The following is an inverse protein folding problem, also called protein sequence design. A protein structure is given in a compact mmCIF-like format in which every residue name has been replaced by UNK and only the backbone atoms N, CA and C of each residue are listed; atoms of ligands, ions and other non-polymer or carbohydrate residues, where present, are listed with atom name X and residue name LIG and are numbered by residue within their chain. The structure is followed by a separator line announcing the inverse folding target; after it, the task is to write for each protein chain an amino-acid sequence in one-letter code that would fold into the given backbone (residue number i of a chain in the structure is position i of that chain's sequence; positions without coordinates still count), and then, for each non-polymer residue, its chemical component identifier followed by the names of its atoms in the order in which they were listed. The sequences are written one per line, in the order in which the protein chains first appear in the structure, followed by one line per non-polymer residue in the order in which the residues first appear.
data_IF_580024689368
#
_entry.id   IF_580024689368
#
_cell.length_a   1.000
_cell.length_b   1.000
_cell.length_c   1.000
_cell.angle_alpha   90.00
_cell.angle_beta   90.00
_cell.angle_gamma   90.00
#
_symmetry.space_group_name_H-M   'P 1'
#
loop_
_entity.id
_entity.type
_entity.pdbx_description
1 polymer ?
#
# COMPACT_ATOMS: atom_id res chain seq x y z
N UNK A 1 16.60 4.61 -12.14
CA UNK A 1 16.04 3.26 -12.08
C UNK A 1 16.46 2.27 -13.33
N UNK A 2 17.60 2.81 -14.07
CA UNK A 2 17.44 1.98 -15.27
C UNK A 2 18.63 1.09 -14.84
N UNK A 3 20.07 1.62 -14.16
CA UNK A 3 21.29 0.28 -13.55
C UNK A 3 20.03 -0.90 -12.75
N UNK A 4 19.58 -0.58 -11.83
CA UNK A 4 18.57 -1.61 -11.29
C UNK A 4 18.08 -2.13 -11.71
N UNK A 5 17.21 -2.23 -12.71
CA UNK A 5 16.38 -2.61 -13.83
C UNK A 5 17.84 -3.75 -14.77
N UNK A 6 18.46 -3.26 -15.26
CA UNK A 6 19.84 -4.07 -15.81
C UNK A 6 19.97 -5.24 -14.63
N UNK A 7 20.51 -4.54 -14.08
CA UNK A 7 21.26 -5.89 -12.71
C UNK A 7 20.07 -6.90 -12.54
N UNK A 8 19.05 -6.48 -12.06
CA UNK A 8 17.63 -7.18 -12.10
C UNK A 8 17.26 -8.29 -13.11
N UNK A 9 17.64 -7.31 -14.03
CA UNK A 9 17.45 -8.66 -15.26
C UNK A 9 18.15 -9.84 -15.71
N UNK A 10 19.60 -9.29 -15.57
CA UNK A 10 20.58 -10.20 -15.71
C UNK A 10 20.91 -11.05 -14.44
N UNK A 11 20.86 -10.70 -13.17
CA UNK A 11 20.32 -11.84 -12.07
C UNK A 11 18.87 -12.75 -12.11
N UNK A 12 18.14 -12.56 -12.76
CA UNK A 12 16.40 -13.43 -12.81
C UNK A 12 17.20 -14.33 -14.83
N UNK A 13 17.71 -14.09 -15.57
CA UNK A 13 18.36 -14.64 -16.47
C UNK A 13 19.27 -15.81 -16.17
N UNK A 14 20.15 -15.26 -14.98
CA UNK A 14 21.66 -16.36 -14.46
C UNK A 14 20.81 -17.00 -13.55
N UNK A 15 19.68 -16.86 -12.77
CA UNK A 15 18.84 -17.73 -11.78
C UNK A 15 18.11 -19.16 -13.23
N UNK A 16 17.55 -18.39 -13.90
CA UNK A 16 16.90 -19.54 -14.45
C UNK A 16 17.94 -19.84 -15.61
N UNK A 17 19.15 -19.85 -16.16
CA UNK A 17 20.04 -20.50 -16.48
C UNK A 17 20.95 -21.38 -15.92
N UNK A 18 20.76 -21.78 -14.35
CA UNK A 18 21.10 -22.18 -13.55
C UNK A 18 20.35 -23.29 -13.23
N UNK A 19 18.77 -23.46 -13.37
CA UNK A 19 17.65 -24.16 -13.29
C UNK A 19 17.10 -23.77 -11.46
N UNK A 20 17.17 -22.57 -11.17
CA UNK A 20 16.38 -22.34 -10.10
C UNK A 20 14.86 -22.54 -10.14
N UNK A 21 14.24 -22.56 -10.66
CA UNK A 21 12.96 -22.33 -11.02
C UNK A 21 12.25 -23.89 -11.17
N UNK A 22 13.40 -24.77 -11.26
CA UNK A 22 13.07 -26.39 -11.40
C UNK A 22 13.75 -27.26 -10.64
N UNK A 23 12.36 -28.15 -10.03
CA UNK A 23 12.82 -28.83 -8.76
C UNK A 23 13.94 -30.42 -9.88
N UNK A 24 13.92 -31.06 -10.52
CA UNK A 24 15.01 -31.46 -11.19
C UNK A 24 16.47 -30.95 -11.22
N UNK A 25 16.58 -29.93 -11.66
CA UNK A 25 18.02 -29.44 -11.37
C UNK A 25 18.65 -29.04 -10.24
N UNK A 26 18.11 -29.56 -8.89
CA UNK A 26 17.92 -29.07 -7.71
C UNK A 26 18.11 -30.67 -6.97
N UNK A 27 17.79 -31.83 -8.02
CA UNK A 27 17.94 -33.21 -7.44
C UNK A 27 18.77 -34.03 -6.42
N UNK A 28 20.03 -33.89 -7.38
CA UNK A 28 21.36 -34.04 -7.29
C UNK A 28 22.17 -33.66 -5.96
N UNK A 29 21.32 -32.05 -5.21
CA UNK A 29 22.21 -31.64 -4.39
C UNK A 29 21.70 -32.40 -2.84
N UNK A 30 22.13 -31.65 -1.78
CA UNK A 30 21.63 -32.42 -0.83
C UNK A 30 20.58 -31.28 -0.05
N UNK A 31 20.07 -31.13 0.90
CA UNK A 31 18.23 -30.83 1.45
C UNK A 31 18.75 -29.72 2.01
N UNK A 32 19.71 -28.79 2.27
CA UNK A 32 20.25 -27.37 3.10
C UNK A 32 20.08 -26.75 1.69
N UNK A 33 21.21 -27.19 -0.09
CA UNK A 33 21.45 -26.37 -0.71
C UNK A 33 20.03 -26.48 -1.60
N UNK A 34 19.08 -27.29 -1.68
CA UNK A 34 17.90 -27.87 -1.85
C UNK A 34 17.30 -25.95 -1.48
N UNK A 35 17.02 -25.99 -0.29
CA UNK A 35 16.63 -25.08 0.61
C UNK A 35 17.41 -23.55 0.21
N UNK A 36 18.19 -23.26 0.17
CA UNK A 36 18.64 -22.25 -0.20
C UNK A 36 18.39 -21.73 -2.07
N UNK A 37 18.72 -22.85 -2.72
CA UNK A 37 18.26 -22.16 -4.10
C UNK A 37 17.02 -22.06 -4.42
N UNK A 38 15.57 -22.41 -3.77
CA UNK A 38 14.27 -22.57 -3.61
C UNK A 38 13.88 -20.96 -2.81
N UNK A 39 14.71 -20.58 -1.84
CA UNK A 39 15.00 -19.21 -1.29
C UNK A 39 15.68 -18.21 -2.22
N UNK A 40 16.50 -18.33 -3.10
CA UNK A 40 16.99 -17.63 -4.08
C UNK A 40 16.22 -17.50 -5.04
N UNK A 41 15.53 -18.21 -5.66
CA UNK A 41 14.25 -18.26 -6.11
C UNK A 41 13.09 -17.28 -5.98
N UNK A 42 12.76 -17.47 -4.74
CA UNK A 42 11.72 -17.03 -4.61
C UNK A 42 11.88 -15.40 -4.08
N UNK A 43 13.18 -15.39 -3.54
CA UNK A 43 13.43 -13.72 -3.37
C UNK A 43 13.85 -12.86 -4.86
N UNK A 44 14.02 -13.74 -6.12
CA UNK A 44 14.28 -13.26 -6.98
C UNK A 44 12.71 -12.94 -7.86
N UNK A 45 11.82 -14.59 -7.59
CA UNK A 45 10.41 -14.18 -7.93
C UNK A 45 9.89 -12.33 -7.17
N UNK A 46 9.81 -12.60 -6.16
CA UNK A 46 9.42 -10.73 -5.42
C UNK A 46 10.18 -9.93 -6.01
N UNK A 47 11.57 -9.66 -6.14
CA UNK A 47 12.31 -8.17 -6.88
C UNK A 47 11.34 -8.24 -8.43
N UNK A 48 11.09 -9.43 -9.25
CA UNK A 48 10.67 -9.51 -10.44
C UNK A 48 9.12 -8.83 -11.06
N UNK A 49 8.31 -9.64 -9.69
CA UNK A 49 7.26 -8.86 -9.90
C UNK A 49 6.93 -7.59 -9.23
N UNK A 50 7.36 -7.55 -8.46
CA UNK A 50 7.54 -5.93 -7.35
C UNK A 50 8.05 -4.87 -8.25
N UNK A 51 8.99 -5.01 -9.14
CA UNK A 51 9.75 -4.40 -10.44
C UNK A 51 8.58 -4.26 -11.24
N UNK A 52 8.55 -5.08 -12.44
CA UNK A 52 7.15 -5.38 -13.14
C UNK A 52 6.04 -4.50 -12.76
N UNK A 53 5.28 -4.59 -11.16
CA UNK A 53 4.20 -3.89 -10.92
C UNK A 53 4.68 -2.02 -11.10
N UNK A 54 5.52 -1.97 -10.51
CA UNK A 54 5.96 -0.53 -10.61
C UNK A 54 6.49 0.11 -11.96
N UNK A 55 6.81 -0.68 -12.93
CA UNK A 55 7.81 -0.01 -14.04
C UNK A 55 6.39 -0.42 -15.33
N UNK A 56 5.52 -1.30 -14.87
CA UNK A 56 4.70 -1.17 -16.07
C UNK A 56 5.15 -2.42 -16.96
N UNK A 57 6.71 -3.27 -16.69
CA UNK A 57 7.18 -3.96 -17.94
C UNK A 57 6.72 -5.56 -17.60
N UNK A 58 6.71 -6.09 -18.40
CA UNK A 58 6.42 -7.65 -17.99
C UNK A 58 7.51 -8.30 -17.58
N UNK A 59 6.48 -9.15 -16.52
CA UNK A 59 7.93 -10.11 -15.42
C UNK A 59 8.61 -10.91 -16.58
N UNK A 60 9.66 -11.44 -16.42
CA UNK A 60 10.45 -12.46 -16.39
C UNK A 60 10.08 -13.74 -16.47
N UNK A 61 9.99 -14.27 -14.97
CA UNK A 61 9.10 -14.98 -14.28
C UNK A 61 8.16 -15.63 -14.86
N UNK A 62 7.47 -16.42 -15.85
CA UNK A 62 5.84 -16.44 -16.31
C UNK A 62 5.92 -17.53 -14.98
N UNK A 63 4.62 -17.92 -14.39
CA UNK A 63 4.29 -18.78 -13.18
C UNK A 63 4.25 -19.90 -14.10
N UNK A 64 3.68 -20.29 -14.97
CA UNK A 64 3.65 -21.50 -15.87
C UNK A 64 5.03 -22.62 -15.95
N UNK A 65 5.80 -21.61 -15.76
CA UNK A 65 7.71 -22.56 -15.82
C UNK A 65 7.90 -22.73 -14.75
N UNK A 66 7.48 -21.97 -13.39
CA UNK A 66 7.52 -22.35 -12.10
C UNK A 66 7.14 -24.18 -11.64
N UNK A 67 8.47 -25.09 -11.62
CA UNK A 67 8.31 -26.02 -10.75
C UNK A 67 8.82 -26.36 -9.54
N UNK A 68 8.77 -25.66 -8.50
CA UNK A 68 9.42 -25.44 -7.78
C UNK A 68 8.22 -25.30 -6.57
N UNK A 69 8.06 -25.83 -5.23
CA UNK A 69 6.87 -25.37 -4.30
C UNK A 69 7.01 -24.18 -3.49
N UNK A 70 6.02 -23.58 -3.09
CA UNK A 70 5.81 -22.38 -2.32
C UNK A 70 6.69 -22.78 -1.43
N UNK A 71 7.58 -21.58 -0.67
CA UNK A 71 8.37 -21.63 0.86
C UNK A 71 7.63 -21.58 1.46
N UNK A 72 6.89 -23.04 2.15
CA UNK A 72 6.27 -23.09 3.16
C UNK A 72 7.22 -23.90 4.01
N UNK A 73 7.50 -23.25 5.39
CA UNK A 73 8.14 -23.75 6.31
C UNK A 73 7.79 -24.95 7.09
N UNK A 74 8.21 -25.98 6.99
CA UNK A 74 7.91 -27.50 7.82
C UNK A 74 9.55 -27.40 8.75
N UNK A 75 8.95 -26.82 9.89
CA UNK A 75 9.83 -27.41 10.92
C UNK A 75 10.63 -29.24 10.63
N UNK A 76 11.77 -29.11 10.28
CA UNK A 76 12.37 -30.52 10.61
C UNK A 76 12.71 -30.58 11.81
N UNK A 77 12.63 -31.83 12.01
CA UNK A 77 13.82 -31.67 13.88
C UNK A 77 14.83 -31.76 13.59
N UNK A 78 15.36 -31.79 12.55
CA UNK A 78 17.10 -31.25 12.81
C UNK A 78 17.57 -29.56 11.87
N UNK A 79 16.96 -29.09 11.98
CA UNK A 79 16.58 -27.42 11.38
C UNK A 79 17.37 -26.43 12.27
N UNK A 80 18.63 -26.40 12.52
CA UNK A 80 19.53 -24.80 13.01
C UNK A 80 18.72 -23.94 12.29
N UNK A 81 17.85 -24.11 11.18
CA UNK A 81 17.61 -22.81 10.04
C UNK A 81 15.67 -22.84 10.42
N UNK A 82 15.34 -23.41 11.61
CA UNK A 82 14.07 -23.43 12.05
C UNK A 82 13.71 -21.88 12.59
N UNK A 83 12.96 -21.01 11.33
CA UNK A 83 12.15 -19.90 12.43
C UNK A 83 12.70 -18.62 10.47
N UNK A 84 14.08 -19.22 9.87
CA UNK A 84 14.38 -18.16 8.83
C UNK A 84 13.00 -17.34 8.48
N UNK A 85 12.56 -15.82 8.28
CA UNK A 85 11.41 -15.72 7.50
C UNK A 85 10.70 -15.37 8.65
N UNK A 86 10.18 -16.41 9.61
CA UNK A 86 9.47 -15.93 10.44
C UNK A 86 9.54 -15.16 11.55
N UNK A 87 8.36 -14.39 11.74
CA UNK A 87 8.42 -13.17 13.03
C UNK A 87 7.01 -13.86 14.01
N UNK A 88 8.08 -13.87 15.04
CA UNK A 88 7.22 -14.41 16.45
C UNK A 88 7.20 -12.79 17.19
N UNK A 89 5.65 -12.87 17.58
CA UNK A 89 5.50 -11.14 18.47
C UNK A 89 6.48 -11.42 19.95
N UNK A 90 6.78 -10.15 21.09
CA UNK A 90 7.54 -10.33 21.95
C UNK A 90 6.93 -10.70 22.81
N UNK A 91 5.67 -10.91 22.72
CA UNK A 91 4.94 -11.76 23.89
C UNK A 91 4.77 -13.50 23.57
N UNK A 92 5.08 -13.96 22.42
CA UNK A 92 5.19 -15.41 21.97
C UNK A 92 3.77 -15.45 21.58
N UNK A 93 2.45 -14.84 21.62
CA UNK A 93 0.97 -14.82 21.28
C UNK A 93 1.42 -15.12 19.46
N UNK A 94 1.72 -14.65 18.74
CA UNK A 94 1.72 -14.92 17.15
C UNK A 94 2.80 -14.90 16.66
N UNK A 95 2.41 -15.81 15.63
CA UNK A 95 3.85 -16.27 14.73
C UNK A 95 3.09 -16.11 13.34
N UNK A 96 4.18 -15.39 12.34
CA UNK A 96 3.89 -15.04 10.76
C UNK A 96 5.04 -15.43 9.78
N UNK A 97 4.95 -16.50 8.75
CA UNK A 97 6.35 -16.69 8.20
C UNK A 97 5.61 -15.42 6.90
N UNK A 98 6.72 -14.47 7.38
CA UNK A 98 6.50 -13.17 6.61
C UNK A 98 7.04 -13.58 5.23
N UNK A 99 8.23 -14.53 5.01
CA UNK A 99 8.71 -14.27 3.23
C UNK A 99 7.55 -15.40 2.54
N UNK A 100 6.94 -16.05 3.18
CA UNK A 100 5.35 -16.78 2.38
C UNK A 100 4.69 -15.54 2.01
N UNK A 101 4.19 -15.22 3.09
CA UNK A 101 3.60 -13.92 3.00
C UNK A 101 3.57 -12.78 2.01
N UNK A 102 5.42 -12.43 1.63
CA UNK A 102 6.04 -11.68 0.30
C UNK A 102 6.14 -12.42 -0.38
N UNK A 103 5.71 -14.14 -0.77
CA UNK A 103 5.78 -14.57 -2.41
C UNK A 103 4.04 -14.25 -2.91
N UNK A 104 3.31 -14.95 -1.75
CA UNK A 104 1.94 -15.05 -1.90
C UNK A 104 1.52 -13.31 -2.37
N UNK A 105 1.93 -12.56 -2.49
CA UNK A 105 1.70 -11.05 -2.47
C UNK A 105 1.97 -10.86 -4.11
N UNK A 106 3.59 -10.97 -4.23
CA UNK A 106 4.53 -10.95 -4.93
C UNK A 106 3.43 -11.76 -6.54
N UNK A 107 2.87 -12.66 -6.00
CA UNK A 107 2.18 -13.45 -7.23
C UNK A 107 0.76 -12.74 -7.47
N UNK A 108 -0.19 -11.86 -6.13
CA UNK A 108 -0.97 -11.00 -6.74
C UNK A 108 -0.58 -9.64 -7.45
N UNK A 109 0.65 -9.50 -7.24
CA UNK A 109 1.30 -8.27 -7.97
C UNK A 109 1.89 -8.40 -9.22
N UNK A 110 1.88 -9.82 -9.64
CA UNK A 110 2.44 -10.23 -10.90
C UNK A 110 0.67 -10.64 -11.92
N UNK A 111 -0.41 -10.94 -11.08
CA UNK A 111 -1.57 -11.09 -11.56
C UNK A 111 -2.00 -9.65 -12.14
N UNK A 112 -1.96 -8.17 -11.39
CA UNK A 112 -2.60 -7.26 -11.33
C UNK A 112 -1.32 -6.50 -12.73
N UNK A 113 -0.06 -6.64 -12.78
CA UNK A 113 0.43 -6.33 -13.63
C UNK A 113 0.13 -7.26 -15.32
N UNK A 114 -0.24 -8.15 -14.95
CA UNK A 114 -0.64 -9.42 -16.37
C UNK A 114 -2.36 -9.13 -16.41
N UNK A 115 -2.27 -8.60 -16.08
CA UNK A 115 -4.36 -8.84 -15.85
C UNK A 115 -4.88 -7.61 -16.00
N UNK A 116 -4.27 -6.20 -15.17
CA UNK A 116 -4.89 -5.07 -15.41
C UNK A 116 -3.91 -3.96 -16.48
N UNK A 117 -2.64 -4.20 -16.56
CA UNK A 117 -1.78 -3.05 -16.83
C UNK A 117 -0.88 -3.56 -18.09
N UNK A 118 -1.03 -4.71 -18.27
CA UNK A 118 -0.45 -5.22 -19.42
C UNK A 118 -1.10 -4.93 -21.03
N UNK A 119 -0.11 -4.86 -22.18
CA UNK A 119 -0.88 -5.21 -23.51
C UNK A 119 -1.99 -6.03 -23.75
N UNK A 120 -1.88 -6.54 -23.02
CA UNK A 120 -2.68 -7.98 -23.45
C UNK A 120 -4.19 -7.61 -22.69
N UNK A 121 -4.50 -6.92 -21.68
CA UNK A 121 -5.27 -6.72 -20.66
C UNK A 121 -6.01 -5.56 -21.66
N UNK A 122 -5.36 -4.43 -22.42
CA UNK A 122 -6.45 -3.39 -23.07
C UNK A 122 -6.95 -4.22 -24.26
N UNK A 123 -6.93 -5.51 -24.88
CA UNK A 123 -7.51 -6.19 -26.08
C UNK A 123 -8.80 -7.31 -25.14
N UNK A 124 -9.07 -7.28 -24.01
CA UNK A 124 -9.88 -7.99 -22.99
C UNK A 124 -10.96 -7.38 -23.58
N UNK A 125 -11.95 -8.20 -23.32
CA UNK A 125 -13.54 -7.62 -22.84
C UNK A 125 -13.60 -6.66 -21.27
N UNK A 126 -14.75 -5.84 -22.00
CA UNK A 126 -14.96 -5.32 -20.50
C UNK A 126 -15.30 -6.33 -19.29
N UNK A 127 -16.17 -7.19 -20.05
CA UNK A 127 -16.72 -8.36 -18.85
C UNK A 127 -15.64 -9.21 -18.21
N UNK A 128 -14.69 -9.79 -18.89
CA UNK A 128 -13.32 -10.21 -18.66
C UNK A 128 -12.98 -9.52 -17.73
N UNK A 129 -12.58 -7.94 -18.14
CA UNK A 129 -11.47 -7.45 -17.03
C UNK A 129 -12.26 -7.19 -15.87
N UNK A 130 -13.88 -6.65 -15.66
CA UNK A 130 -14.36 -6.89 -14.51
C UNK A 130 -14.14 -8.32 -13.79
N UNK A 131 -14.41 -9.32 -14.07
CA UNK A 131 -14.15 -10.95 -13.77
C UNK A 131 -13.17 -10.76 -13.30
N UNK A 132 -11.27 -10.86 -14.16
CA UNK A 132 -10.57 -10.97 -13.29
C UNK A 132 -9.87 -10.18 -12.79
N UNK A 133 -10.77 -8.63 -12.16
CA UNK A 133 -10.42 -7.92 -11.44
C UNK A 133 -11.36 -8.32 -10.04
N UNK A 134 -12.10 -8.88 -10.02
CA UNK A 134 -13.26 -9.14 -8.96
C UNK A 134 -12.13 -10.67 -8.48
N UNK A 135 -11.82 -11.26 -9.21
CA UNK A 135 -11.33 -12.52 -8.98
C UNK A 135 -9.92 -11.99 -8.26
N UNK A 136 -9.11 -11.04 -8.82
CA UNK A 136 -8.02 -10.26 -7.98
C UNK A 136 -8.18 -9.96 -6.66
N UNK A 137 -9.35 -8.91 -7.04
CA UNK A 137 -9.69 -8.55 -5.41
C UNK A 137 -10.25 -9.57 -3.91
N UNK A 138 -10.51 -10.50 -4.74
CA UNK A 138 -10.88 -11.87 -3.44
C UNK A 138 -9.38 -12.67 -2.81
N UNK A 139 -8.57 -12.63 -4.18
CA UNK A 139 -7.08 -13.45 -3.97
C UNK A 139 -6.74 -12.34 -2.31
N UNK A 140 -6.67 -10.66 -2.97
CA UNK A 140 -5.83 -9.82 -1.86
C UNK A 140 -6.75 -9.76 -0.69
N UNK A 141 -8.11 -9.67 -0.77
CA UNK A 141 -8.75 -9.98 0.61
C UNK A 141 -8.37 -11.52 1.34
N UNK A 142 -8.51 -12.55 0.45
CA UNK A 142 -7.98 -13.61 1.16
C UNK A 142 -6.55 -13.91 2.02
N UNK A 143 -5.58 -12.93 1.01
CA UNK A 143 -4.27 -12.75 1.44
C UNK A 143 -4.26 -11.72 2.99
N UNK A 144 -4.72 -10.65 2.51
CA UNK A 144 -4.75 -9.72 4.02
C UNK A 144 -5.52 -10.40 5.26
N UNK A 145 -6.35 -11.31 5.15
CA UNK A 145 -7.02 -12.20 5.81
C UNK A 145 -6.01 -13.48 6.50
N UNK A 146 -5.19 -13.90 5.89
CA UNK A 146 -4.06 -14.59 6.07
C UNK A 146 -3.13 -13.82 7.20
N UNK A 147 -3.35 -12.32 7.29
CA UNK A 147 -1.78 -12.31 8.40
C UNK A 147 -2.45 -11.83 9.04
N UNK A 148 -1.86 -12.19 10.40
CA UNK A 148 -2.52 -11.96 11.49
C UNK A 148 -2.24 -10.29 12.07
N UNK A 149 -3.62 -9.93 13.13
CA UNK A 149 -3.96 -9.09 13.35
C UNK A 149 -2.51 -8.40 14.05
N UNK A 150 -1.50 -9.07 14.85
CA UNK A 150 -0.54 -8.68 15.75
C UNK A 150 0.27 -8.02 14.63
N UNK A 151 0.57 -8.20 13.17
CA UNK A 151 1.50 -7.82 12.49
C UNK A 151 0.55 -6.60 10.84
N UNK A 152 -0.25 -6.51 11.96
CA UNK A 152 -0.83 -5.08 11.03
C UNK A 152 0.18 -4.10 11.11
N UNK A 153 -0.12 -3.11 10.06
CA UNK A 153 0.72 -2.15 10.25
C UNK A 153 0.08 -1.06 11.59
N UNK A 154 -0.51 -1.24 12.25
CA UNK A 154 -1.24 -0.12 13.30
C UNK A 154 -0.34 -0.93 14.25
N UNK A 155 0.04 -2.73 14.51
CA UNK A 155 0.48 -2.79 16.05
C UNK A 155 2.05 -3.29 15.68
N UNK A 156 2.13 -3.86 14.97
CA UNK A 156 3.73 -4.45 14.24
C UNK A 156 4.45 -3.75 15.03
N UNK A 157 4.79 -2.45 15.17
CA UNK A 157 5.46 -1.60 16.18
C UNK A 157 5.76 -2.02 17.60
N UNK A 158 4.86 -2.94 18.01
CA UNK A 158 4.44 -2.52 19.19
C UNK A 158 4.85 -4.30 19.65
N UNK A 159 4.20 -5.03 18.57
CA UNK A 159 4.17 -6.34 18.96
C UNK A 159 5.38 -6.84 18.52
N UNK A 160 6.26 -6.45 17.54
CA UNK A 160 7.52 -6.81 17.39
C UNK A 160 8.76 -6.19 17.94
N UNK A 161 8.53 -5.56 19.22
CA UNK A 161 9.29 -4.54 19.89
C UNK A 161 10.45 -5.22 20.25
N UNK A 162 10.71 -6.44 20.25
CA UNK A 162 11.86 -7.30 20.77
C UNK A 162 12.76 -7.46 19.48
N UNK A 163 12.24 -7.70 18.02
CA UNK A 163 12.99 -7.64 17.01
C UNK A 163 12.89 -6.12 16.25
N UNK A 164 13.36 -4.90 16.07
CA UNK A 164 12.74 -3.69 15.37
C UNK A 164 13.69 -3.94 14.16
N UNK A 165 14.70 -4.64 13.74
CA UNK A 165 14.78 -4.84 12.31
C UNK A 165 13.47 -5.23 11.27
N UNK A 166 12.57 -6.58 12.32
CA UNK A 166 11.36 -6.39 10.75
C UNK A 166 10.71 -5.01 10.51
N UNK A 167 10.55 -4.34 11.44
CA UNK A 167 9.98 -3.16 11.10
C UNK A 167 10.13 -2.43 9.55
N UNK A 168 11.08 -2.05 9.24
CA UNK A 168 11.35 -2.52 7.56
C UNK A 168 10.57 -3.26 6.77
N UNK A 169 10.27 -4.84 7.37
CA UNK A 169 10.35 -5.79 6.05
C UNK A 169 8.74 -5.47 6.10
N UNK A 170 7.84 -5.62 7.25
CA UNK A 170 6.68 -5.12 7.04
C UNK A 170 6.04 -3.87 6.84
N UNK A 171 6.61 -2.81 6.64
CA UNK A 171 6.37 -1.53 5.98
C UNK A 171 6.42 -2.03 4.75
N UNK A 172 7.46 -2.47 3.83
CA UNK A 172 7.58 -2.78 2.82
C UNK A 172 6.51 -3.86 2.29
N UNK A 173 6.10 -5.22 3.41
CA UNK A 173 4.46 -5.66 2.78
C UNK A 173 3.80 -4.91 2.79
N UNK A 174 2.89 -3.95 3.91
CA UNK A 174 1.81 -3.23 4.23
C UNK A 174 2.18 -2.02 2.57
N UNK A 175 3.02 -1.59 2.38
CA UNK A 175 3.67 -0.74 1.30
C UNK A 175 3.23 -1.61 -0.26
N UNK A 176 3.41 -2.74 -0.65
CA UNK A 176 2.82 -3.52 -1.29
C UNK A 176 1.29 -4.18 -1.70
N UNK A 177 1.09 -3.99 -0.35
CA UNK A 177 -0.44 -4.40 -0.16
C UNK A 177 -1.32 -3.16 -0.51
N UNK A 178 -0.92 -1.93 -0.14
CA UNK A 178 -2.03 -0.94 -0.65
C UNK A 178 -1.43 -0.39 -1.86
N UNK A 179 -0.29 -0.84 -2.10
CA UNK A 179 -0.17 -0.42 -3.80
C UNK A 179 -1.09 -1.36 -4.89
N UNK A 180 -1.24 -2.70 -4.28
CA UNK A 180 -1.90 -3.54 -5.05
C UNK A 180 -3.46 -3.14 -4.73
N UNK A 181 -4.15 -2.65 -3.81
CA UNK A 181 -5.21 -1.79 -3.67
C UNK A 181 -5.85 -0.55 -4.43
N UNK A 182 -4.27 -0.02 -4.58
CA UNK A 182 -4.70 1.54 -5.16
C UNK A 182 -4.65 1.58 -6.60
N UNK A 183 -3.66 0.37 -6.97
CA UNK A 183 -3.93 0.41 -8.79
C UNK A 183 -4.99 -0.41 -9.01
N UNK A 184 -5.57 -1.62 -8.04
CA UNK A 184 -7.22 -2.08 -8.70
C UNK A 184 -8.16 -1.18 -8.44
N UNK A 185 -7.84 -0.24 -8.05
CA UNK A 185 -8.91 0.65 -8.06
C UNK A 185 -8.92 1.74 -8.46
N UNK A 186 -7.67 2.16 -9.30
CA UNK A 186 -7.08 3.07 -10.04
C UNK A 186 -7.49 4.77 -9.01
N UNK A 187 -7.26 4.39 -7.67
CA UNK A 187 -7.50 5.49 -6.83
C UNK A 187 -6.06 5.85 -5.97
N UNK A 188 -5.12 6.46 -6.66
CA UNK A 188 -3.95 6.46 -6.72
C UNK A 188 -3.12 7.78 -6.86
N UNK A 189 -1.68 8.70 -6.60
CA UNK A 189 -0.97 9.57 -6.92
C UNK A 189 -0.84 10.33 -8.30
N UNK A 190 -0.97 8.83 -9.05
CA UNK A 190 -0.20 8.73 -10.63
C UNK A 190 -1.15 8.56 -11.94
N UNK A 191 -2.51 8.52 -11.05
CA UNK A 191 -3.65 8.35 -11.92
C UNK A 191 -4.33 10.01 -12.46
N UNK A 192 -3.86 10.27 -13.41
CA UNK A 192 -4.64 11.29 -14.49
C UNK A 192 -5.95 11.90 -14.01
N UNK A 193 -7.05 10.80 -14.09
CA UNK A 193 -8.16 10.80 -14.20
C UNK A 193 -8.71 10.86 -12.60
N UNK A 194 -8.24 10.31 -11.73
CA UNK A 194 -8.72 10.22 -10.26
C UNK A 194 -8.15 11.75 -9.78
N UNK A 195 -7.11 12.34 -9.94
CA UNK A 195 -6.33 13.93 -9.65
C UNK A 195 -7.37 14.36 -10.00
N UNK A 196 -7.14 14.55 -11.45
CA UNK A 196 -8.32 15.48 -12.16
C UNK A 196 -9.48 15.46 -11.24
N UNK A 197 -10.33 14.45 -11.43
CA UNK A 197 -11.77 14.68 -10.83
C UNK A 197 -11.93 14.62 -9.03
N UNK A 198 -10.28 14.33 -8.46
CA UNK A 198 -10.43 14.99 -7.40
C UNK A 198 -10.15 16.41 -6.57
N UNK A 199 -9.38 17.11 -7.68
CA UNK A 199 -9.74 18.69 -8.17
C UNK A 199 -10.50 19.07 -8.14
N UNK A 200 -11.17 18.36 -9.31
CA UNK A 200 -12.75 19.28 -9.59
C UNK A 200 -13.46 18.98 -8.73
N UNK A 201 -13.63 18.20 -7.70
CA UNK A 201 -14.20 17.98 -6.37
C UNK A 201 -14.24 18.89 -5.26
N UNK A 202 -13.20 19.26 -4.98
CA UNK A 202 -12.59 20.30 -4.19
C UNK A 202 -12.79 21.44 -4.77
N UNK A 203 -13.38 21.32 -5.69
CA UNK A 203 -13.47 23.06 -6.30
C UNK A 203 -15.11 22.99 -6.56
N UNK A 204 -15.96 22.15 -5.83
CA UNK A 204 -17.12 21.83 -6.05
C UNK A 204 -17.78 21.59 -7.43
N UNK A 205 -16.83 21.39 -8.65
CA UNK A 205 -17.22 21.15 -9.86
C UNK A 205 -17.95 19.90 -10.35
N UNK A 206 -17.38 18.80 -9.74
CA UNK A 206 -17.96 17.70 -9.86
C UNK A 206 -18.25 16.59 -8.53
N UNK A 207 -18.59 15.78 -8.22
CA UNK A 207 -18.98 14.64 -7.08
C UNK A 207 -17.79 13.74 -8.06
N UNK A 208 -17.18 13.29 -6.57
CA UNK A 208 -15.73 12.04 -6.57
C UNK A 208 -16.68 11.37 -6.39
N UNK A 209 -16.96 10.03 -7.54
CA UNK A 209 -17.01 8.67 -7.42
C UNK A 209 -16.01 7.91 -6.21
N UNK A 210 -16.09 7.21 -5.10
CA UNK A 210 -15.31 6.66 -4.35
C UNK A 210 -15.38 5.14 -4.76
N UNK A 211 -14.11 4.41 -4.73
CA UNK A 211 -14.51 2.79 -4.51
C UNK A 211 -15.08 2.29 -3.47
N UNK A 212 -16.06 1.10 -3.73
CA UNK A 212 -17.11 0.40 -2.48
C UNK A 212 -15.88 0.29 -1.46
N UNK A 213 -15.14 0.01 -1.18
CA UNK A 213 -14.32 0.12 0.20
C UNK A 213 -13.18 0.94 0.65
N UNK A 214 -13.80 2.00 0.23
CA UNK A 214 -12.66 3.24 0.14
C UNK A 214 -13.01 3.48 1.70
N UNK A 215 -13.49 3.53 3.01
CA UNK A 215 -13.16 3.54 4.16
C UNK A 215 -11.92 2.84 4.69
N UNK A 216 -12.07 1.58 3.85
CA UNK A 216 -11.18 0.39 4.21
C UNK A 216 -9.87 0.73 3.22
N UNK A 217 -9.87 1.77 2.47
CA UNK A 217 -8.59 2.17 2.15
C UNK A 217 -7.88 2.93 3.32
N UNK A 218 -8.67 3.92 3.36
CA UNK A 218 -8.20 5.04 4.27
C UNK A 218 -7.56 4.55 5.30
N UNK A 219 -8.23 3.93 6.24
CA UNK A 219 -7.80 3.20 7.51
C UNK A 219 -6.08 2.48 7.12
N UNK A 220 -5.70 1.87 6.12
CA UNK A 220 -4.49 1.49 5.42
C UNK A 220 -3.71 2.36 5.42
N UNK A 221 -4.23 3.39 4.82
CA UNK A 221 -3.69 4.52 4.35
C UNK A 221 -3.29 5.07 5.74
N UNK A 222 -3.63 5.27 6.79
CA UNK A 222 -3.55 5.74 7.68
C UNK A 222 -2.52 4.91 8.70
N UNK A 223 -2.45 3.85 8.79
CA UNK A 223 -1.44 3.09 9.53
C UNK A 223 -0.33 2.78 8.64
N UNK A 224 -0.27 2.79 7.15
CA UNK A 224 0.72 2.77 6.61
C UNK A 224 1.44 4.07 6.57
N UNK A 225 1.07 4.85 6.43
CA UNK A 225 1.79 6.23 6.74
C UNK A 225 2.49 6.58 7.83
N UNK A 226 2.02 6.01 9.45
CA UNK A 226 2.23 5.95 10.55
C UNK A 226 3.65 5.33 10.52
N UNK A 227 3.90 3.65 10.15
CA UNK A 227 4.48 2.72 10.40
C UNK A 227 5.90 3.80 9.17
N UNK A 228 5.39 3.65 7.54
CA UNK A 228 6.26 4.39 7.11
C UNK A 228 7.25 5.79 7.76
N UNK A 229 6.52 6.70 8.36
CA UNK A 229 7.61 8.04 9.00
C UNK A 229 8.12 7.61 9.85
N UNK A 230 7.53 6.52 11.01
CA UNK A 230 8.44 5.54 11.75
C UNK A 230 10.21 5.65 10.70
N UNK A 231 9.56 4.05 10.44
CA UNK A 231 10.43 3.49 9.99
C UNK A 231 11.59 3.98 9.09
N UNK A 232 11.12 4.92 8.07
CA UNK A 232 12.14 5.52 6.78
C UNK A 232 13.02 5.91 7.61
N UNK A 233 13.15 6.65 8.71
CA UNK A 233 14.28 7.26 9.69
C UNK A 233 15.71 6.12 9.54
N UNK A 234 15.23 4.90 10.25
CA UNK A 234 16.10 3.32 9.93
C UNK A 234 16.75 3.29 8.54
N UNK A 235 15.45 3.48 7.73
CA UNK A 235 15.92 2.45 6.75
C UNK A 235 15.31 3.08 5.41
N UNK A 236 16.66 3.72 5.16
CA UNK A 236 16.95 4.42 3.78
C UNK A 236 16.65 3.65 2.33
N UNK A 237 16.21 2.96 2.09
CA UNK A 237 16.06 2.00 1.65
C UNK A 237 13.97 2.09 1.12
N UNK A 238 13.52 2.18 2.28
CA UNK A 238 12.45 2.52 2.00
C UNK A 238 11.67 3.45 1.05
N UNK A 239 12.61 4.67 1.22
CA UNK A 239 12.09 5.63 0.48
C UNK A 239 11.66 5.14 -1.23
N UNK A 240 12.84 4.45 -1.97
CA UNK A 240 12.91 3.95 -2.56
C UNK A 240 11.42 2.89 -3.40
N UNK A 241 10.75 2.03 -2.34
CA UNK A 241 9.57 1.35 -2.11
C UNK A 241 8.46 1.78 -2.41
N UNK A 242 8.54 2.32 -0.90
CA UNK A 242 7.01 3.05 -1.12
C UNK A 242 6.79 4.84 -0.64
N UNK A 243 7.57 5.56 -1.94
CA UNK A 243 7.41 6.82 -1.68
C UNK A 243 6.19 7.31 -2.99
N UNK A 244 5.81 5.94 -3.44
CA UNK A 244 4.94 6.33 -4.84
C UNK A 244 3.36 6.28 -3.74
N UNK A 245 3.71 4.75 -2.94
CA UNK A 245 2.90 4.14 -2.17
C UNK A 245 1.88 5.53 -1.27
N UNK A 246 3.09 5.52 -0.68
CA UNK A 246 2.62 6.78 0.66
C UNK A 246 2.42 7.61 0.05
N UNK A 247 3.39 8.60 -0.95
CA UNK A 247 2.16 9.46 -1.78
C UNK A 247 0.68 9.40 -2.58
N UNK A 248 0.42 8.50 -2.31
CA UNK A 248 -1.23 7.41 -3.03
C UNK A 248 -1.98 7.86 -1.44
N UNK A 249 -1.43 7.22 -0.62
CA UNK A 249 -1.75 7.23 1.16
C UNK A 249 -2.41 8.54 0.96
N UNK A 250 -1.39 9.80 1.22
CA UNK A 250 -1.50 11.09 1.49
C UNK A 250 -2.92 11.18 0.87
N UNK A 251 -3.17 11.36 -0.98
CA UNK A 251 -4.35 11.35 -1.35
C UNK A 251 -5.21 10.72 -1.24
N UNK A 252 -5.57 10.11 -0.81
CA UNK A 252 -6.38 9.20 -0.60
C UNK A 252 -7.06 9.64 0.50
N UNK A 253 -6.12 10.15 1.96
CA UNK A 253 -6.63 11.15 2.78
C UNK A 253 -7.24 11.87 2.39
N UNK A 254 -7.14 12.83 1.81
CA UNK A 254 -7.02 14.12 0.93
C UNK A 254 -8.61 13.92 0.01
N UNK A 255 -8.87 12.93 -0.37
CA UNK A 255 -10.30 12.27 -0.81
C UNK A 255 -11.31 12.11 -0.06
N UNK A 256 -10.62 11.08 1.09
CA UNK A 256 -11.44 11.35 2.47
C UNK A 256 -11.99 12.51 3.19
N UNK A 257 -11.19 13.44 3.67
CA UNK A 257 -11.64 14.86 3.60
C UNK A 257 -12.37 15.65 3.03
N UNK A 258 -12.20 16.04 1.31
CA UNK A 258 -12.78 16.15 0.53
C UNK A 258 -14.11 15.94 0.84
N UNK A 259 -14.71 14.66 0.69
CA UNK A 259 -15.91 13.68 1.04
C UNK A 259 -16.40 14.11 2.50
N UNK A 260 -15.90 13.69 3.59
CA UNK A 260 -16.29 13.96 5.10
C UNK A 260 -15.34 14.63 5.82
N UNK A 261 -15.98 15.89 6.54
CA UNK A 261 -15.44 17.34 7.29
C UNK A 261 -15.86 17.15 8.44
N UNK A 262 -16.77 15.75 8.88
CA UNK A 262 -17.15 15.62 10.13
C UNK A 262 -16.34 14.35 10.73
N UNK A 263 -15.41 13.97 10.00
CA UNK A 263 -14.96 12.53 10.21
C UNK A 263 -13.64 12.33 11.49
N UNK A 264 -13.76 12.15 12.35
CA UNK A 264 -13.40 11.99 13.85
C UNK A 264 -11.74 12.15 13.50
N UNK A 265 -10.98 11.44 12.47
CA UNK A 265 -9.49 12.01 12.34
C UNK A 265 -9.23 13.04 11.72
N UNK A 266 -9.41 14.12 12.04
CA UNK A 266 -10.19 15.26 10.57
C UNK A 266 -8.73 15.95 10.59
N UNK A 267 -8.16 16.66 12.14
CA UNK A 267 -7.18 17.03 12.49
C UNK A 267 -5.86 16.60 12.24
N UNK A 268 -6.17 14.99 12.64
CA UNK A 268 -4.57 14.08 12.40
C UNK A 268 -4.17 13.43 11.06
N UNK A 269 -5.65 14.06 10.00
CA UNK A 269 -4.90 13.39 8.79
C UNK A 269 -4.82 15.08 8.08
N UNK A 270 -4.96 16.08 8.74
CA UNK A 270 -4.73 17.45 7.98
C UNK A 270 -3.24 17.33 8.50
N UNK A 271 -2.70 16.91 9.33
CA UNK A 271 -1.37 17.19 9.95
C UNK A 271 -0.57 15.87 8.98
N UNK A 272 -0.86 14.83 8.57
CA UNK A 272 -0.37 13.88 8.13
C UNK A 272 -0.09 14.33 6.72
N UNK A 273 -1.41 14.48 6.14
CA UNK A 273 -1.43 15.37 4.80
C UNK A 273 -0.27 16.50 4.43
N UNK A 274 0.22 17.55 5.17
CA UNK A 274 0.82 18.07 5.18
C UNK A 274 2.10 18.09 5.34
N UNK A 275 2.64 17.23 6.72
CA UNK A 275 3.66 16.57 6.46
C UNK A 275 4.31 15.79 5.34
N UNK A 276 3.24 15.18 4.54
CA UNK A 276 3.58 14.07 3.51
C UNK A 276 3.63 15.34 2.65
N UNK A 277 3.23 16.42 2.01
CA UNK A 277 3.27 17.48 1.11
C UNK A 277 4.47 17.49 1.13
N UNK A 278 5.14 17.96 2.42
CA UNK A 278 6.46 18.89 2.55
C UNK A 278 7.49 17.64 2.53
N UNK A 279 7.10 16.48 2.59
CA UNK A 279 8.29 15.50 2.26
C UNK A 279 8.68 15.62 1.06
N UNK A 280 7.27 15.25 0.24
CA UNK A 280 6.91 15.35 -1.27
C UNK A 280 7.40 16.38 -2.23
N UNK A 281 7.20 17.11 -1.40
CA UNK A 281 7.83 18.71 -1.83
C UNK A 281 9.56 19.09 -1.99
N UNK A 282 9.88 18.30 -1.22
CA UNK A 282 11.15 18.03 -1.12
C UNK A 282 11.81 16.78 -1.61
N UNK A 283 11.26 15.78 -1.76
CA UNK A 283 11.94 14.92 -2.58
C UNK A 283 12.04 15.21 -4.45
N UNK A 284 10.80 16.20 -4.43
CA UNK A 284 10.44 16.63 -5.89
C UNK A 284 11.25 17.58 -6.38
N UNK A 285 11.76 18.29 -5.49
CA UNK A 285 13.24 19.49 -5.88
C UNK A 285 14.54 18.58 -6.79
N UNK A 286 14.58 17.62 -5.87
CA UNK A 286 15.94 16.46 -6.95
C UNK A 286 15.40 15.85 -8.19
N UNK A 287 13.55 16.11 -8.30
CA UNK A 287 13.84 15.48 -9.82
C UNK A 287 12.78 16.28 -10.05
N UNK A 288 12.58 17.48 -10.51
CA UNK A 288 11.40 18.05 -11.28
C UNK A 288 10.09 17.89 -11.82
N UNK A 289 8.98 17.54 -11.85
CA UNK A 289 7.93 17.25 -13.05
C UNK A 289 6.55 17.61 -12.25
N UNK A 290 5.92 18.23 -13.52
CA UNK A 290 5.11 18.55 -13.73
C UNK A 290 3.93 18.41 -13.01
N UNK A 291 4.06 16.95 -13.14
CA UNK A 291 3.07 15.56 -12.62
C UNK A 291 2.64 16.05 -10.97
N UNK A 292 4.32 16.24 -10.74
CA UNK A 292 4.30 16.01 -8.82
C UNK A 292 3.77 17.45 -8.68
N UNK A 293 4.08 18.49 -9.19
CA UNK A 293 3.98 20.36 -9.09
C UNK A 293 2.04 20.26 -9.01
N UNK A 294 1.81 19.54 -9.73
CA UNK A 294 -0.06 19.46 -9.80
C UNK A 294 -0.34 18.55 -8.83
N UNK A 295 0.10 17.82 -8.59
CA UNK A 295 -0.46 16.58 -7.70
C UNK A 295 -0.06 17.84 -5.97
N UNK A 296 1.07 18.41 -5.66
CA UNK A 296 1.31 19.19 -4.39
C UNK A 296 0.03 20.43 -4.71
N UNK A 297 0.09 21.25 -5.74
CA UNK A 297 -0.85 21.97 -5.94
C UNK A 297 -2.14 21.97 -5.12
N UNK A 298 -3.25 20.62 -6.31
CA UNK A 298 -4.20 20.13 -5.58
C UNK A 298 -4.71 19.30 -4.38
N UNK A 299 -3.35 18.75 -3.61
CA UNK A 299 -3.56 18.71 -2.57
C UNK A 299 -3.44 19.76 -1.09
N UNK A 300 -2.72 20.87 -1.41
CA UNK A 300 -2.44 22.16 -0.74
C UNK A 300 -3.86 23.07 -1.35
N UNK A 301 -4.24 22.93 -2.26
CA UNK A 301 -5.44 23.21 -2.75
C UNK A 301 -6.52 22.98 -1.40
N UNK A 302 -6.89 21.51 -1.53
CA UNK A 302 -7.59 20.85 -1.09
C UNK A 302 -7.73 20.92 0.60
N UNK A 303 -6.56 21.02 1.00
CA UNK A 303 -6.60 21.19 2.66
C UNK A 303 -6.91 22.43 3.30
N UNK A 304 -6.67 23.40 2.34
CA UNK A 304 -6.92 24.98 2.71
C UNK A 304 -8.50 25.06 2.41
N UNK A 305 -9.06 24.43 1.41
CA UNK A 305 -10.31 24.81 0.97
C UNK A 305 -11.18 23.89 2.48
N UNK A 306 -10.55 22.84 2.88
CA UNK A 306 -11.63 22.07 3.72
C UNK A 306 -11.39 22.97 5.01
N UNK A 307 -9.99 23.10 5.42
CA UNK A 307 -9.60 24.20 6.47
C UNK A 307 -11.04 25.00 6.88
N UNK A 308 -10.78 26.11 5.42
CA UNK A 308 -12.10 26.82 5.52
C UNK A 308 -13.68 26.45 5.79
N UNK A 309 -13.71 25.62 5.23
CA UNK A 309 -15.28 24.90 5.02
C UNK A 309 -15.79 24.81 6.17
N UNK A 310 -14.33 24.26 6.74
CA UNK A 310 -14.59 23.84 8.21
C UNK A 310 -15.03 24.85 9.22
N UNK A 311 -14.43 25.65 9.29
CA UNK A 311 -14.43 26.99 10.09
C UNK A 311 -16.03 27.82 9.84
N UNK A 312 -16.35 28.18 8.44
CA UNK A 312 -17.39 28.63 8.20
C UNK A 312 -18.72 27.68 8.52
N UNK A 313 -18.55 25.94 8.53
CA UNK A 313 -19.44 25.43 9.42
C UNK A 313 -19.70 25.32 10.64
N UNK A 314 -18.65 25.34 11.27
CA UNK A 314 -18.53 25.87 12.73
C UNK A 314 -19.01 26.68 13.28
N UNK A 315 -18.53 28.09 12.70
CA UNK A 315 -19.42 29.10 12.82
C UNK A 315 -20.76 29.22 12.70
N UNK A 316 -21.37 28.77 11.74
CA UNK A 316 -22.73 28.78 11.37
C UNK A 316 -23.30 27.58 12.55
N UNK A 317 -22.78 26.58 12.85
CA UNK A 317 -23.50 26.28 13.73
C UNK A 317 -23.25 27.11 15.28
N UNK A 318 -22.33 27.58 15.34
CA UNK A 318 -22.19 28.49 16.73
C UNK A 318 -23.02 29.39 16.47
N UNK A 319 -23.34 30.05 15.68
CA UNK A 319 -24.41 31.24 15.09
C UNK A 319 -25.72 30.51 15.36
N UNK A 320 -26.16 29.74 14.79
CA UNK A 320 -27.24 28.94 15.24
C UNK A 320 -27.74 28.43 16.52
N UNK A 321 -26.57 27.94 17.51
CA UNK A 321 -26.83 26.91 18.55
C UNK A 321 -27.11 28.77 19.99
N UNK A 322 -26.35 29.65 19.73
CA UNK A 322 -26.42 30.92 19.72
C UNK A 322 -27.61 31.81 19.51
N UNK A 323 -28.28 31.79 18.54
CA UNK A 323 -29.86 31.94 18.21
C UNK A 323 -30.66 31.51 18.94
N UNK A 324 -31.07 30.17 18.77
CA UNK A 324 -31.70 29.63 19.48
C UNK A 324 -31.29 29.02 21.61
N UNK A 325 -30.43 29.56 21.55
CA UNK A 325 -29.76 29.82 23.18
C UNK A 325 -30.64 30.91 23.44
N UNK A 326 -30.13 32.00 22.60
CA UNK A 326 -31.39 33.15 22.88
C UNK A 326 -32.32 33.43 22.68
N UNK A 327 -33.26 32.77 21.57
CA UNK A 327 -34.24 32.53 21.50
C UNK A 327 -35.08 32.07 22.41
N UNK A 328 -34.87 30.31 23.08
CA UNK A 328 -34.73 30.21 24.32
C UNK A 328 -34.79 30.87 26.03
N UNK A 329 -34.08 31.75 25.83
CA UNK A 329 -33.74 32.75 26.96
C UNK A 329 -34.78 33.65 27.02
N UNK A 330 -35.33 34.14 25.89
CA UNK A 330 -36.74 35.19 26.02
C UNK A 330 -37.74 34.87 25.83
N UNK A 331 -38.60 33.24 26.03
CA UNK A 331 -39.50 32.60 26.24
C UNK A 331 -39.87 33.00 27.88
N UNK A 332 -40.82 32.93 28.31
CA UNK A 332 -41.65 33.46 29.84
C UNK A 332 -40.95 31.73 30.09
N UNK A 333 -40.07 31.62 31.79
CA UNK A 333 -40.63 30.38 31.95
C UNK A 333 -41.81 30.23 32.69
N UNK A 334 -42.82 29.60 32.22
CA UNK A 334 -43.76 29.35 32.73
C UNK A 334 -43.79 27.90 33.74
N UNK A 335 -43.30 28.36 34.98
CA UNK A 335 -42.92 27.61 35.99
C UNK A 335 -44.72 27.76 36.63
N UNK A 336 -45.50 27.13 36.62
CA UNK A 336 -46.65 26.83 37.50
C UNK A 336 -46.15 25.55 38.43
#
# INVERSE_FOLDING_TARGET
MTPALIIISVALRLAHKIGLHNRLASDHLDSVERRQRARLFWLAYILDKDSSLRTQQPSVQVDDDIDIDLPVWLPSEDDNDAGIGTVTTSDGSAKMDHFLARVQLAHIQGSIADHLYSTRSSKRSVEERKAIRERIVTALDEWKASVPSEFSAANVMMTTSNNPSTAGFFCALHTCSLLCLVLITRSHAWDEQWVSDLRDHGRGNRVLELPSDFAAMVGQARDLMILFEHTIKAYAWLKWVGACTYTSAMVLLTANKLHNIHHEEFEKDTDRIERSLAWFREASKQRPSKVADMLCDVCAEAVETMKQRRADDLTLTLDGDWLVGFINSLEPSDRI
#
